data_IF_976045842354
#
_entry.id   IF_976045842354
#
_cell.length_a   1.000
_cell.length_b   1.000
_cell.length_c   1.000
_cell.angle_alpha   90.00
_cell.angle_beta   90.00
_cell.angle_gamma   90.00
#
_symmetry.space_group_name_H-M   'P 1'
#
loop_
_entity.id
_entity.type
_entity.pdbx_description
1 polymer ?
#
# COMPACT_ATOMS: atom_id res chain seq x y z
N UNK A 1 15.15 -17.11 4.80
CA UNK A 1 14.48 -17.63 6.06
C UNK A 1 13.80 -15.93 5.93
N UNK A 2 14.49 -14.61 5.40
CA UNK A 2 14.07 -13.29 5.55
C UNK A 2 13.40 -13.18 4.32
N UNK A 3 13.44 -13.45 3.39
CA UNK A 3 12.72 -14.01 2.18
C UNK A 3 11.22 -13.81 2.41
N UNK A 4 11.25 -15.26 3.33
CA UNK A 4 9.66 -15.86 3.28
C UNK A 4 8.69 -14.79 4.66
N UNK A 5 9.29 -14.20 5.40
CA UNK A 5 9.04 -13.25 6.58
C UNK A 5 8.34 -12.08 5.80
N UNK A 6 9.15 -11.27 4.67
CA UNK A 6 8.66 -10.29 4.12
C UNK A 6 7.72 -10.96 3.06
N UNK A 7 7.93 -11.97 2.63
CA UNK A 7 6.09 -12.04 2.32
C UNK A 7 5.37 -12.19 2.31
N UNK A 8 5.19 -13.01 3.81
CA UNK A 8 4.42 -13.25 4.57
C UNK A 8 4.05 -12.17 5.51
N UNK A 9 4.85 -11.20 5.48
CA UNK A 9 4.34 -9.74 5.88
C UNK A 9 3.31 -8.91 4.91
N UNK A 10 3.94 -8.76 3.72
CA UNK A 10 3.13 -8.40 2.25
C UNK A 10 1.82 -9.31 2.14
N UNK A 11 1.78 -10.61 2.43
CA UNK A 11 0.30 -11.09 1.85
C UNK A 11 -0.58 -10.47 3.26
N UNK A 12 -0.05 -10.77 4.58
CA UNK A 12 -0.83 -10.13 5.57
C UNK A 12 -1.46 -8.81 5.75
N UNK A 13 -0.56 -7.99 5.04
CA UNK A 13 -0.69 -6.31 4.88
C UNK A 13 -2.09 -5.92 3.43
N UNK A 14 -1.97 -7.18 2.19
CA UNK A 14 -2.67 -7.29 1.42
C UNK A 14 -3.98 -7.65 1.62
N UNK A 15 -4.26 -8.57 2.63
CA UNK A 15 -5.53 -8.96 3.70
C UNK A 15 -6.12 -7.99 4.44
N UNK A 16 -5.14 -7.27 5.08
CA UNK A 16 -5.78 -5.82 5.96
C UNK A 16 -6.14 -5.20 4.96
N UNK A 17 -5.74 -5.05 4.16
CA UNK A 17 -6.08 -3.46 2.95
C UNK A 17 -7.47 -3.80 2.28
N UNK A 18 -7.36 -5.49 1.79
CA UNK A 18 -8.84 -5.65 1.30
C UNK A 18 -9.68 -5.58 2.46
N UNK A 19 -9.51 -5.98 3.70
CA UNK A 19 -10.91 -5.57 4.68
C UNK A 19 -11.28 -4.40 4.44
N UNK A 20 -10.45 -3.68 4.74
CA UNK A 20 -10.32 -2.22 5.06
C UNK A 20 -11.26 -1.43 3.55
N UNK A 21 -10.32 -2.12 2.26
CA UNK A 21 -11.47 -1.56 1.44
C UNK A 21 -13.22 -2.13 1.32
N UNK A 22 -13.31 -3.44 1.74
CA UNK A 22 -14.57 -3.69 1.40
C UNK A 22 -15.07 -2.71 2.63
N UNK A 23 -14.67 -2.62 4.02
CA UNK A 23 -15.81 -2.11 4.85
C UNK A 23 -15.88 -0.63 4.31
N UNK A 24 -14.99 -0.40 3.88
CA UNK A 24 -15.13 1.23 2.86
C UNK A 24 -16.26 1.52 1.84
N UNK A 25 -16.26 0.24 1.39
CA UNK A 25 -17.53 -0.20 0.18
C UNK A 25 -18.62 -0.46 0.83
N UNK A 26 -18.88 -1.20 1.53
CA UNK A 26 -19.82 -1.60 2.56
C UNK A 26 -20.99 -0.10 3.14
N UNK A 27 -19.76 0.37 3.74
CA UNK A 27 -19.89 2.45 4.00
C UNK A 27 -20.66 3.05 2.82
N UNK A 28 -19.89 2.58 1.46
CA UNK A 28 -20.04 3.67 0.56
C UNK A 28 -21.78 3.40 -0.30
N UNK A 29 -22.01 1.98 -0.26
CA UNK A 29 -23.16 1.15 -1.08
C UNK A 29 -24.14 1.48 -0.33
N UNK A 30 -24.87 2.82 -0.70
CA UNK A 30 -26.19 2.44 -0.47
C UNK A 30 -26.40 2.47 -1.81
N UNK A 31 -26.71 1.38 -2.81
CA UNK A 31 -27.49 0.74 -3.96
C UNK A 31 -26.80 1.09 -5.32
N UNK A 32 -26.36 0.15 -5.80
CA UNK A 32 -25.58 0.34 -7.20
C UNK A 32 -24.86 -0.97 -7.38
N UNK A 33 -25.38 -1.98 -7.80
CA UNK A 33 -24.96 -3.65 -8.50
C UNK A 33 -23.93 -3.24 -9.65
N UNK A 34 -22.86 -3.86 -9.06
CA UNK A 34 -21.94 -4.11 -10.79
C UNK A 34 -21.08 -5.25 -9.96
N UNK A 35 -20.91 -6.46 -10.49
CA UNK A 35 -20.02 -7.33 -10.44
C UNK A 35 -18.52 -7.07 -11.50
N UNK A 36 -17.64 -6.99 -10.50
CA UNK A 36 -16.57 -8.17 -11.14
C UNK A 36 -15.17 -7.65 -9.85
N UNK A 37 -15.15 -8.34 -8.92
CA UNK A 37 -14.03 -8.88 -8.39
C UNK A 37 -13.72 -10.10 -7.82
N UNK A 38 -13.13 -11.25 -8.32
CA UNK A 38 -13.66 -12.49 -7.93
C UNK A 38 -12.96 -12.23 -5.72
N UNK A 39 -14.32 -12.05 -5.29
CA UNK A 39 -13.79 -12.13 -3.35
C UNK A 39 -13.48 -13.95 -3.46
N UNK A 40 -12.22 -14.32 -2.74
CA UNK A 40 -11.80 -15.06 -2.54
C UNK A 40 -12.54 -14.53 -0.63
N UNK A 41 -12.82 -15.90 -0.58
CA UNK A 41 -13.18 -16.07 0.92
C UNK A 41 -12.77 -14.98 2.07
N UNK A 42 -13.89 -14.54 2.29
CA UNK A 42 -13.42 -14.10 3.93
C UNK A 42 -12.68 -14.84 4.69
N UNK A 43 -11.32 -14.05 4.79
CA UNK A 43 -10.11 -14.54 5.48
C UNK A 43 -10.37 -15.56 6.70
N UNK A 44 -10.71 -16.44 7.55
CA UNK A 44 -11.13 -17.36 8.56
C UNK A 44 -10.25 -16.06 9.86
N UNK A 45 -10.37 -14.50 9.83
CA UNK A 45 -9.01 -14.38 10.86
C UNK A 45 -9.87 -12.89 11.04
N UNK A 46 -10.05 -12.19 12.00
CA UNK A 46 -10.69 -10.99 11.87
C UNK A 46 -9.33 -10.19 11.64
N UNK A 47 -9.86 -8.67 11.28
CA UNK A 47 -8.74 -8.11 11.37
C UNK A 47 -8.15 -7.26 12.42
N UNK A 48 -8.43 -7.53 13.60
CA UNK A 48 -7.49 -7.53 15.20
C UNK A 48 -6.44 -8.72 15.17
N UNK A 49 -7.12 -9.65 14.24
CA UNK A 49 -6.22 -10.85 14.55
C UNK A 49 -4.89 -10.86 13.83
N UNK A 50 -5.38 -10.12 12.09
CA UNK A 50 -4.39 -9.94 11.36
C UNK A 50 -3.83 -9.29 11.73
N UNK A 51 -3.91 -7.64 12.09
CA UNK A 51 -3.05 -6.93 12.80
C UNK A 51 -1.94 -7.39 13.48
N UNK A 52 -2.46 -8.22 14.49
CA UNK A 52 -1.39 -8.86 15.65
C UNK A 52 -0.23 -10.22 14.73
N UNK A 53 -0.60 -10.94 13.68
CA UNK A 53 -0.31 -11.58 13.16
C UNK A 53 0.83 -10.71 12.40
N UNK A 54 0.30 -9.29 11.72
CA UNK A 54 1.09 -8.41 11.31
C UNK A 54 2.50 -8.25 12.28
N UNK A 55 2.47 -7.67 13.10
CA UNK A 55 3.26 -6.86 13.67
C UNK A 55 4.17 -7.77 14.27
N UNK A 56 3.59 -8.95 14.86
CA UNK A 56 4.42 -10.32 15.09
C UNK A 56 5.66 -10.82 13.94
N UNK A 57 5.10 -10.67 13.06
CA UNK A 57 5.81 -10.93 11.66
C UNK A 57 7.20 -9.36 11.33
N UNK A 58 6.07 -8.37 12.02
CA UNK A 58 7.24 -7.51 11.25
C UNK A 58 8.14 -7.07 12.16
N UNK A 59 8.30 -7.59 13.79
CA UNK A 59 9.02 -7.71 14.65
C UNK A 59 10.07 -8.64 14.85
N UNK A 60 9.69 -9.68 13.99
CA UNK A 60 10.47 -11.40 13.83
C UNK A 60 11.60 -10.49 12.70
N UNK A 61 10.78 -9.68 11.49
CA UNK A 61 11.83 -8.50 10.23
C UNK A 61 12.92 -8.29 11.17
N UNK A 62 12.24 -7.26 11.78
CA UNK A 62 12.92 -5.81 12.51
C UNK A 62 14.22 -6.37 13.41
N UNK A 63 14.34 -7.84 13.96
CA UNK A 63 15.24 -8.28 14.42
C UNK A 63 16.49 -8.42 13.49
N UNK A 64 16.26 -8.79 12.71
CA UNK A 64 17.46 -9.21 11.30
C UNK A 64 17.83 -8.01 10.36
N UNK A 65 17.07 -7.23 10.47
CA UNK A 65 17.28 -6.28 8.99
C UNK A 65 16.76 -4.76 9.35
N UNK A 66 17.50 -4.05 8.89
CA UNK A 66 16.76 -2.61 8.85
C UNK A 66 15.80 -2.37 8.08
N UNK A 67 14.57 -2.43 8.44
CA UNK A 67 13.51 -2.08 7.54
C UNK A 67 12.95 -1.05 7.05
N UNK A 68 14.12 0.31 7.10
CA UNK A 68 14.34 1.35 6.10
C UNK A 68 15.16 1.20 4.72
N UNK A 69 15.54 -0.48 5.05
CA UNK A 69 16.46 -0.62 3.36
C UNK A 69 15.46 -0.55 1.99
N UNK A 70 15.86 -0.82 0.87
CA UNK A 70 14.94 -0.40 -0.49
C UNK A 70 14.42 -2.04 -0.26
N UNK A 71 14.84 -2.93 -0.08
CA UNK A 71 13.81 -4.14 -0.23
C UNK A 71 12.84 -4.68 1.03
N UNK A 72 12.82 -3.83 1.84
CA UNK A 72 11.90 -3.67 3.08
C UNK A 72 11.23 -3.07 3.18
N UNK A 73 11.78 -1.85 2.79
CA UNK A 73 11.13 -0.49 2.92
C UNK A 73 9.44 -0.40 2.61
N UNK A 74 8.83 -1.30 1.53
CA UNK A 74 7.07 -1.05 1.54
C UNK A 74 6.70 -1.89 2.57
N UNK A 75 7.06 -2.60 3.04
CA UNK A 75 6.55 -3.33 4.74
C UNK A 75 6.29 -2.45 5.55
N UNK A 76 7.58 -1.58 5.52
CA UNK A 76 7.48 -0.53 6.94
C UNK A 76 6.68 0.42 6.39
N UNK A 77 6.36 0.80 4.75
CA UNK A 77 5.07 2.07 4.72
C UNK A 77 4.07 1.42 4.77
N UNK A 78 4.04 0.08 4.58
CA UNK A 78 2.23 -0.30 5.18
C UNK A 78 2.48 -0.90 6.57
N UNK A 79 3.22 -0.53 7.62
CA UNK A 79 3.04 -0.69 8.77
C UNK A 79 2.57 0.47 9.29
N UNK A 80 3.33 1.71 9.25
CA UNK A 80 3.11 3.37 9.23
C UNK A 80 1.59 3.75 8.55
N UNK A 81 1.00 2.89 7.94
CA UNK A 81 -0.21 3.04 7.32
C UNK A 81 -0.94 2.72 8.25
N UNK A 82 -0.78 1.22 8.65
CA UNK A 82 -1.59 0.97 9.45
C UNK A 82 -2.18 1.67 11.02
N UNK A 83 -0.96 2.15 11.09
CA UNK A 83 -1.14 3.36 12.77
C UNK A 83 -1.33 4.19 12.25
N UNK A 84 -1.56 4.46 11.01
CA UNK A 84 -2.36 6.00 11.43
C UNK A 84 -0.91 7.21 10.47
N UNK A 85 0.32 6.54 10.78
CA UNK A 85 1.28 7.27 10.49
C UNK A 85 1.45 7.43 8.99
N UNK A 86 0.96 8.69 8.54
CA UNK A 86 0.66 9.02 6.77
C UNK A 86 1.89 9.46 6.76
N UNK A 87 2.09 10.58 7.16
CA UNK A 87 3.30 11.42 7.42
C UNK A 87 4.31 10.77 6.91
N UNK A 88 4.68 9.68 7.95
CA UNK A 88 6.50 9.28 8.14
C UNK A 88 6.20 8.00 6.55
N UNK A 89 5.05 7.49 6.31
CA UNK A 89 4.65 6.36 5.31
C UNK A 89 4.67 6.99 4.00
N UNK A 90 4.92 8.65 3.89
CA UNK A 90 4.88 9.59 2.63
C UNK A 90 6.33 9.62 2.58
N UNK A 91 7.21 9.95 3.87
CA UNK A 91 8.22 10.64 3.62
C UNK A 91 9.31 9.27 3.43
N UNK A 92 8.87 7.94 3.52
CA UNK A 92 9.42 6.76 3.33
C UNK A 92 9.66 6.54 1.81
N UNK A 93 8.22 6.82 1.19
CA UNK A 93 8.20 6.46 0.16
C UNK A 93 8.33 7.45 -0.95
N UNK A 94 8.47 8.57 -0.23
CA UNK A 94 9.35 9.85 -1.72
C UNK A 94 10.89 9.87 -1.46
N UNK A 95 11.70 9.41 -0.49
CA UNK A 95 12.96 8.88 -0.46
C UNK A 95 13.02 7.34 -1.37
N UNK A 96 11.99 6.45 -1.28
CA UNK A 96 12.21 5.20 -2.33
C UNK A 96 12.38 5.74 -3.52
N UNK A 97 11.01 6.52 -3.78
CA UNK A 97 10.98 6.86 -5.59
C UNK A 97 12.27 8.03 -5.92
N UNK A 98 12.93 8.66 -5.11
CA UNK A 98 13.99 9.04 -5.11
C UNK A 98 15.26 8.59 -5.68
N UNK A 99 15.47 7.20 -4.73
CA UNK A 99 16.63 6.26 -4.93
C UNK A 99 16.01 5.66 -6.28
N UNK A 100 15.04 5.07 -6.36
CA UNK A 100 14.61 4.62 -8.15
C UNK A 100 12.97 4.69 -8.15
N UNK A 101 12.75 5.10 -9.14
CA UNK A 101 11.53 5.56 -9.87
C UNK A 101 10.79 4.91 -10.38
N UNK A 102 10.15 4.06 -9.91
CA UNK A 102 9.12 3.53 -10.39
C UNK A 102 7.82 3.74 -10.49
N UNK A 103 6.83 3.26 -11.40
CA UNK A 103 5.17 3.64 -11.54
C UNK A 103 4.51 3.21 -10.41
N UNK A 104 4.72 1.89 -10.21
CA UNK A 104 3.79 1.49 -8.99
C UNK A 104 3.87 1.85 -7.95
N UNK A 105 5.44 2.56 -7.25
CA UNK A 105 5.68 3.44 -6.02
C UNK A 105 5.02 5.09 -6.49
N UNK A 106 4.72 5.60 -7.33
CA UNK A 106 4.12 6.91 -7.67
C UNK A 106 2.51 6.52 -7.51
N UNK A 107 2.11 5.17 -7.94
CA UNK A 107 0.87 4.81 -7.60
C UNK A 107 0.46 4.62 -6.28
N UNK A 108 1.11 4.31 -5.54
CA UNK A 108 1.10 4.07 -4.38
C UNK A 108 0.92 5.79 -3.76
N UNK A 109 1.77 6.27 -4.20
CA UNK A 109 1.90 7.74 -3.58
C UNK A 109 0.82 8.98 -3.58
N UNK A 110 -0.17 8.62 -4.29
CA UNK A 110 -1.15 8.86 -4.81
C UNK A 110 -2.62 8.19 -3.88
N UNK A 111 -2.09 7.36 -3.81
CA UNK A 111 -3.33 6.51 -3.28
C UNK A 111 -3.01 6.89 -1.32
N UNK A 112 -1.64 7.94 -0.68
CA UNK A 112 -1.53 8.00 0.19
C UNK A 112 -2.23 9.31 0.39
N UNK A 113 -1.80 10.06 -0.55
CA UNK A 113 -2.30 11.66 -0.49
C UNK A 113 -3.59 11.84 -0.91
N UNK A 114 -4.69 10.37 -1.36
CA UNK A 114 -6.11 10.15 -1.26
C UNK A 114 -6.49 9.72 0.30
N UNK A 115 -5.27 9.24 1.32
CA UNK A 115 -5.75 8.81 2.69
C UNK A 115 -5.77 9.94 3.36
N UNK A 116 -4.91 11.27 2.95
CA UNK A 116 -4.22 12.44 3.98
C UNK A 116 -5.42 12.91 3.38
N UNK A 117 -6.15 13.06 2.48
CA UNK A 117 -7.02 14.03 1.79
C UNK A 117 -6.48 15.33 0.92
N UNK A 118 -5.91 15.14 0.58
CA UNK A 118 -4.79 15.82 -0.17
C UNK A 118 -5.15 15.66 -2.01
N UNK A 119 -6.06 15.80 -2.07
CA UNK A 119 -7.10 15.88 -3.56
C UNK A 119 -5.97 16.44 -4.60
N UNK A 120 -5.81 17.24 -4.51
CA UNK A 120 -4.96 18.23 -5.29
C UNK A 120 -3.75 17.78 -6.04
N UNK A 121 -3.12 17.11 -4.86
CA UNK A 121 -1.85 16.59 -5.25
C UNK A 121 -1.90 15.38 -5.84
N UNK A 122 -2.72 14.73 -5.07
CA UNK A 122 -3.10 12.96 -5.89
C UNK A 122 -3.44 13.32 -7.50
N UNK A 123 -4.64 14.33 -7.84
CA UNK A 123 -4.85 15.05 -9.24
C UNK A 123 -3.66 15.29 -9.97
N UNK A 124 -2.58 16.20 -9.53
CA UNK A 124 -1.33 16.43 -10.04
C UNK A 124 -0.58 15.29 -10.07
N UNK A 125 -0.08 14.39 -9.01
CA UNK A 125 0.80 13.12 -9.21
C UNK A 125 -0.03 12.61 -10.50
N UNK A 126 -0.93 12.55 -10.63
CA UNK A 126 -1.75 11.28 -12.06
C UNK A 126 -1.56 12.21 -13.30
N UNK A 127 -2.09 13.56 -13.33
CA UNK A 127 -1.35 14.05 -14.65
C UNK A 127 0.26 13.79 -14.71
N UNK A 128 1.00 13.85 -14.00
CA UNK A 128 2.68 14.04 -14.41
C UNK A 128 2.86 12.46 -14.53
N UNK A 129 1.95 11.33 -14.05
CA UNK A 129 2.39 10.08 -14.47
C UNK A 129 2.15 9.61 -16.06
N UNK A 130 0.88 10.81 -16.51
CA UNK A 130 0.67 10.16 -17.72
C UNK A 130 2.20 10.59 -18.66
N UNK A 131 2.57 12.16 -18.19
CA UNK A 131 3.98 12.46 -18.57
C UNK A 131 4.87 11.43 -18.84
N UNK A 132 5.17 11.05 -17.37
CA UNK A 132 6.62 10.54 -17.14
C UNK A 132 6.52 8.65 -17.77
N UNK A 133 5.26 8.34 -17.51
CA UNK A 133 5.54 6.99 -18.27
C UNK A 133 4.31 6.59 -18.88
N UNK A 134 4.63 7.30 -20.41
CA UNK A 134 3.60 7.18 -21.51
C UNK A 134 3.05 5.53 -22.18
N UNK A 135 2.07 5.53 -22.71
CA UNK A 135 1.88 4.08 -23.04
C UNK A 135 2.71 3.70 -24.61
N UNK A 136 2.61 4.81 -24.95
CA UNK A 136 3.70 4.56 -26.25
C UNK A 136 4.67 5.83 -26.70
N UNK A 137 5.83 5.65 -26.75
CA UNK A 137 7.15 6.70 -26.92
C UNK A 137 6.25 7.49 -28.15
N UNK A 138 6.46 9.20 -28.02
CA UNK A 138 5.82 10.33 -29.03
C UNK A 138 6.87 9.80 -30.09
N UNK A 139 5.88 9.59 -31.56
CA UNK A 139 6.43 10.20 -32.81
C UNK A 139 7.18 11.09 -33.16
N UNK A 140 8.22 11.57 -33.27
CA UNK A 140 9.02 12.47 -33.87
C UNK A 140 8.62 12.99 -34.83
#
# INVERSE_FOLDING_TARGET
MLDALYRKGRAISFMLNRLRSASSEAAAGGDGAAETSAAPAAYPWDEATLRMMFEENFAALARWVDTTEKDYVLLHIARERLHGRLGEALKLLNKRIADDPEKRLYEKRIGLLEDLGWRHWAEYERRWQLLRYPAAYPRF
#
